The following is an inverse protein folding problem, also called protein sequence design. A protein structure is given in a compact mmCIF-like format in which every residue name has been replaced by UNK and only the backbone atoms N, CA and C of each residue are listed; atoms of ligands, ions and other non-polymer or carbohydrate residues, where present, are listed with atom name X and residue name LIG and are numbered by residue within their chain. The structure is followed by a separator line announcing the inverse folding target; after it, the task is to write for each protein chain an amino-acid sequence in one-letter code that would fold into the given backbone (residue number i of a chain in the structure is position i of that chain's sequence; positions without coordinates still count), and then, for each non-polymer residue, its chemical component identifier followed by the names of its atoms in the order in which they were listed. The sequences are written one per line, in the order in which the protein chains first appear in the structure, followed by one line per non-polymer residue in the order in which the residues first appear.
data_IF_811538331827
#
_entry.id   IF_811538331827
#
_cell.length_a   1.000
_cell.length_b   1.000
_cell.length_c   1.000
_cell.angle_alpha   90.00
_cell.angle_beta   90.00
_cell.angle_gamma   90.00
#
_symmetry.space_group_name_H-M   'P 1'
#
loop_
_entity.id
_entity.type
_entity.pdbx_description
1 polymer ?
#
# COMPACT_ATOMS: atom_id res chain seq x y z
N UNK A 1 17.26 -16.61 25.02
CA UNK A 1 17.96 -15.55 25.01
C UNK A 1 17.91 -14.62 23.69
N UNK A 2 17.57 -15.23 22.38
CA UNK A 2 17.18 -14.42 21.15
C UNK A 2 15.78 -14.07 20.98
N UNK A 3 15.25 -14.90 21.76
CA UNK A 3 13.68 -14.96 21.64
C UNK A 3 12.88 -13.82 21.98
N UNK A 4 13.27 -14.14 23.12
CA UNK A 4 13.18 -12.74 24.74
C UNK A 4 13.47 -11.15 23.43
N UNK A 5 14.74 -11.61 23.62
CA UNK A 5 15.26 -9.90 22.66
C UNK A 5 14.39 -9.38 21.92
N UNK A 6 13.85 -10.24 20.54
CA UNK A 6 13.31 -9.81 19.77
C UNK A 6 11.99 -9.40 20.13
N UNK A 7 10.95 -10.15 20.85
CA UNK A 7 9.84 -10.25 21.95
C UNK A 7 10.01 -8.79 22.45
N UNK A 8 11.42 -8.42 22.72
CA UNK A 8 11.65 -7.07 23.74
C UNK A 8 11.76 -6.07 22.95
N UNK A 9 12.33 -6.53 21.82
CA UNK A 9 12.41 -5.36 20.60
C UNK A 9 11.16 -5.00 19.74
N UNK A 10 10.39 -5.72 19.55
CA UNK A 10 8.94 -5.87 19.21
C UNK A 10 8.14 -4.80 19.54
N UNK A 11 7.89 -5.18 21.12
CA UNK A 11 7.38 -4.38 22.03
C UNK A 11 7.68 -3.36 22.60
N UNK A 12 9.04 -3.00 22.39
CA UNK A 12 9.69 -1.64 22.76
C UNK A 12 9.20 -0.72 20.84
N UNK A 13 9.91 -1.59 19.63
CA UNK A 13 8.60 -0.91 18.80
C UNK A 13 7.60 -0.56 18.48
N UNK A 14 7.05 -1.30 19.09
CA UNK A 14 5.14 -1.16 19.52
C UNK A 14 4.89 -0.34 20.41
N UNK A 15 5.86 0.06 21.21
CA UNK A 15 5.19 1.24 22.73
C UNK A 15 6.06 2.70 22.28
N UNK A 16 7.11 2.61 21.11
CA UNK A 16 7.40 3.96 20.92
C UNK A 16 6.56 4.25 19.48
N UNK A 17 6.45 3.42 18.63
CA UNK A 17 5.05 3.77 17.87
C UNK A 17 4.03 3.92 18.09
N UNK A 18 3.35 3.44 19.45
CA UNK A 18 2.29 3.87 20.05
C UNK A 18 2.37 5.43 20.44
N UNK A 19 3.48 5.50 21.66
CA UNK A 19 3.57 7.02 22.14
C UNK A 19 3.49 7.72 20.57
N UNK A 20 4.46 7.41 19.75
CA UNK A 20 4.63 8.37 19.01
C UNK A 20 3.15 8.86 18.21
N UNK A 21 2.26 7.76 17.81
CA UNK A 21 1.15 7.98 17.17
C UNK A 21 -0.04 8.84 17.87
N UNK A 22 0.39 8.52 19.49
CA UNK A 22 -0.79 9.36 20.28
C UNK A 22 -1.87 8.51 21.08
N UNK A 23 -1.70 6.95 22.12
CA UNK A 23 -2.62 6.04 22.31
C UNK A 23 -4.01 6.50 21.77
N UNK A 24 -4.19 8.00 22.86
CA UNK A 24 -5.85 8.60 23.07
C UNK A 24 -6.40 8.70 21.77
N UNK A 25 -5.45 9.25 20.61
CA UNK A 25 -6.09 9.73 19.29
C UNK A 25 -6.48 8.70 18.59
N UNK A 26 -5.41 7.24 18.56
CA UNK A 26 -6.22 5.63 17.96
C UNK A 26 -7.19 5.57 18.50
N UNK A 27 -7.69 5.38 19.66
CA UNK A 27 -9.08 4.88 20.53
C UNK A 27 -9.97 6.05 20.68
N UNK A 28 -9.65 7.53 20.12
CA UNK A 28 -10.79 8.38 20.05
C UNK A 28 -11.15 7.91 18.54
N UNK A 29 -10.41 7.91 17.35
CA UNK A 29 -10.80 7.65 16.19
C UNK A 29 -11.29 5.92 15.90
N UNK A 30 -11.41 5.13 16.93
CA UNK A 30 -12.20 3.69 17.39
C UNK A 30 -13.62 4.75 17.64
N UNK A 31 -13.99 5.48 18.89
CA UNK A 31 -14.85 5.41 19.55
C UNK A 31 -15.94 6.14 18.37
N UNK A 32 -15.43 7.00 17.53
CA UNK A 32 -16.06 7.83 16.50
C UNK A 32 -16.49 7.22 15.90
N UNK A 33 -15.93 6.21 15.08
CA UNK A 33 -15.94 5.51 14.00
C UNK A 33 -17.46 4.25 14.27
N UNK A 34 -16.87 3.96 15.57
CA UNK A 34 -17.79 3.00 16.10
C UNK A 34 -17.85 1.31 15.85
N UNK A 35 -18.16 0.17 16.42
CA UNK A 35 -17.43 -1.04 16.39
C UNK A 35 -18.16 -2.14 15.13
N UNK A 36 -19.58 -1.46 14.26
CA UNK A 36 -20.38 -1.62 13.36
C UNK A 36 -19.23 -1.15 12.38
N UNK A 37 -19.23 -0.18 11.68
CA UNK A 37 -18.55 0.76 11.14
C UNK A 37 -16.83 -0.06 10.79
N UNK A 38 -16.39 0.08 11.76
CA UNK A 38 -14.63 -0.49 12.23
C UNK A 38 -14.57 -1.62 11.45
N UNK A 39 -15.38 -2.67 12.31
CA UNK A 39 -15.74 -3.99 11.49
C UNK A 39 -15.28 -4.18 10.30
N UNK A 40 -16.41 -3.81 9.52
CA UNK A 40 -17.12 -3.76 7.90
C UNK A 40 -15.81 -3.09 7.09
N UNK A 41 -15.18 -1.86 7.76
CA UNK A 41 -13.79 -1.19 7.29
C UNK A 41 -12.63 -2.31 7.29
N UNK A 42 -12.52 -2.94 8.64
CA UNK A 42 -11.69 -3.88 8.59
C UNK A 42 -11.72 -4.81 7.66
N UNK A 43 -12.67 -5.60 7.84
CA UNK A 43 -13.33 -6.31 6.45
C UNK A 43 -13.01 -6.37 4.91
N UNK A 44 -13.38 -5.24 5.26
CA UNK A 44 -12.91 -4.59 3.66
C UNK A 44 -11.34 -4.27 3.23
N UNK A 45 -10.65 -4.12 4.54
CA UNK A 45 -9.68 -3.94 4.10
C UNK A 45 -8.59 -5.37 4.23
N UNK A 46 -9.36 -5.92 4.40
CA UNK A 46 -8.62 -7.62 4.84
C UNK A 46 -9.38 -8.26 3.66
N UNK A 47 -9.94 -7.95 3.23
CA UNK A 47 -10.67 -8.81 1.81
C UNK A 47 -9.47 -8.09 0.43
N UNK A 48 -9.70 -6.37 0.52
CA UNK A 48 -8.43 -6.21 -0.25
C UNK A 48 -6.99 -6.27 -0.17
N UNK A 49 -6.30 -6.84 1.50
CA UNK A 49 -5.07 -7.36 1.23
C UNK A 49 -5.03 -8.90 1.30
N UNK A 50 -6.36 -9.80 1.17
CA UNK A 50 -6.34 -10.80 0.62
C UNK A 50 -5.52 -10.70 -1.03
N UNK A 51 -6.69 -9.74 -1.48
CA UNK A 51 -6.69 -9.43 -3.41
C UNK A 51 -5.28 -9.24 -3.50
N UNK A 52 -4.31 -8.38 -2.37
CA UNK A 52 -2.89 -8.25 -3.33
C UNK A 52 -2.05 -9.34 -2.86
N UNK A 53 -2.52 -10.23 -2.23
CA UNK A 53 -1.68 -11.29 -1.83
C UNK A 53 -2.07 -12.13 -3.05
N UNK A 54 -3.40 -12.16 -3.37
CA UNK A 54 -3.48 -12.81 -4.93
C UNK A 54 -2.40 -12.38 -5.90
N UNK A 55 -2.95 -10.89 -6.07
CA UNK A 55 -2.11 -10.19 -7.20
C UNK A 55 -0.48 -10.16 -6.94
N UNK A 56 0.04 -10.38 -5.96
CA UNK A 56 1.33 -11.12 -5.70
C UNK A 56 2.09 -12.34 -5.72
N UNK A 57 0.74 -13.22 -5.73
CA UNK A 57 1.65 -14.70 -5.96
C UNK A 57 1.31 -15.09 -7.66
N UNK A 58 0.40 -14.37 -8.23
CA UNK A 58 0.02 -14.48 -9.59
C UNK A 58 2.07 -13.44 -10.17
N UNK A 59 1.97 -12.67 -9.60
CA UNK A 59 3.57 -12.09 -10.38
C UNK A 59 4.78 -12.88 -9.82
N UNK A 60 4.65 -13.30 -8.22
CA UNK A 60 6.02 -13.95 -8.29
C UNK A 60 5.78 -15.61 -8.86
N UNK A 61 4.36 -16.47 -9.32
CA UNK A 61 4.46 -17.50 -9.89
C UNK A 61 5.11 -17.10 -11.51
N UNK A 62 4.35 -16.27 -11.97
CA UNK A 62 5.19 -15.84 -13.53
C UNK A 62 6.77 -15.12 -13.70
N UNK A 63 7.37 -15.29 -12.38
CA UNK A 63 8.79 -15.51 -12.10
C UNK A 63 9.36 -16.46 -12.14
N UNK A 64 8.78 -17.74 -11.77
CA UNK A 64 8.81 -18.95 -11.59
C UNK A 64 9.32 -19.25 -10.09
N UNK A 65 8.54 -18.59 -9.01
CA UNK A 65 8.74 -18.51 -7.76
C UNK A 65 7.44 -19.42 -7.16
N UNK A 66 7.34 -20.01 -6.92
CA UNK A 66 6.47 -20.86 -6.91
C UNK A 66 5.63 -21.22 -5.30
N UNK A 67 4.55 -20.84 -4.62
CA UNK A 67 4.54 -20.88 -3.96
C UNK A 67 2.66 -20.86 -3.24
N UNK A 68 2.59 -21.44 -2.73
CA UNK A 68 1.12 -21.62 -2.26
C UNK A 68 0.52 -20.34 -1.60
N UNK A 69 -0.58 -19.93 -2.06
CA UNK A 69 -1.76 -18.88 -1.57
C UNK A 69 -1.54 -18.20 -0.27
N UNK A 70 -1.60 -19.47 0.53
CA UNK A 70 -1.57 -19.10 2.17
C UNK A 70 -0.17 -18.56 2.52
N UNK A 71 0.67 -18.93 1.84
CA UNK A 71 1.95 -18.19 2.38
C UNK A 71 2.31 -17.17 1.80
N UNK A 72 1.50 -16.85 0.61
CA UNK A 72 1.79 -15.28 0.19
C UNK A 72 0.85 -13.99 1.00
N UNK A 73 -0.67 -15.22 1.65
CA UNK A 73 -1.46 -13.89 2.25
C UNK A 73 -0.52 -14.01 3.84
N UNK A 74 -0.02 -14.97 4.50
CA UNK A 74 0.65 -14.73 5.91
C UNK A 74 2.20 -14.07 5.59
N UNK A 75 2.73 -14.11 4.50
CA UNK A 75 3.84 -13.04 4.31
C UNK A 75 3.38 -11.63 3.85
N UNK A 76 2.17 -11.46 3.22
CA UNK A 76 1.75 -10.49 3.38
C UNK A 76 1.49 -9.47 4.25
N UNK A 77 0.28 -10.08 5.02
CA UNK A 77 0.02 -9.31 6.03
C UNK A 77 1.28 -9.25 7.71
N UNK A 78 2.45 -10.04 7.02
CA UNK A 78 3.12 -9.98 8.09
C UNK A 78 4.12 -8.34 7.33
N UNK A 79 4.26 -8.81 6.34
CA UNK A 79 4.68 -7.35 5.66
C UNK A 79 4.09 -6.16 6.17
N UNK A 80 2.57 -6.14 6.26
CA UNK A 80 2.25 -4.97 6.82
C UNK A 80 2.75 -4.42 7.77
N UNK A 81 2.78 -5.51 9.31
CA UNK A 81 3.27 -5.41 9.97
C UNK A 81 5.01 -4.68 9.81
N UNK A 82 5.87 -5.44 9.32
CA UNK A 82 6.87 -4.74 9.18
C UNK A 82 7.26 -3.52 8.35
N UNK A 83 6.11 -2.99 7.66
CA UNK A 83 6.28 -1.95 6.82
C UNK A 83 5.74 -0.49 7.68
N UNK A 84 4.83 -0.88 9.23
CA UNK A 84 4.65 0.16 9.79
C UNK A 84 5.72 0.28 11.31
N UNK A 85 6.21 -0.97 11.59
CA UNK A 85 7.39 -1.01 12.73
C UNK A 85 8.67 -1.01 12.35
N UNK A 86 9.36 -1.21 11.29
CA UNK A 86 10.63 -0.85 10.46
C UNK A 86 10.65 0.98 10.22
N UNK A 87 11.62 1.25 10.44
CA UNK A 87 12.45 2.45 10.19
C UNK A 87 12.55 2.72 9.02
N UNK A 88 11.93 2.04 8.23
CA UNK A 88 12.15 2.02 6.07
C UNK A 88 10.59 1.74 5.65
N UNK A 89 10.56 2.24 5.06
CA UNK A 89 9.32 2.19 4.17
C UNK A 89 9.15 1.05 3.61
N UNK A 90 10.04 0.33 3.09
CA UNK A 90 10.44 -0.50 2.31
C UNK A 90 10.52 -1.74 3.12
N UNK A 91 10.66 -1.88 4.19
CA UNK A 91 11.11 -3.00 5.01
C UNK A 91 10.85 -4.01 4.80
N UNK A 92 9.42 -4.68 5.19
CA UNK A 92 8.59 -5.71 4.93
C UNK A 92 8.29 -5.99 3.61
N UNK A 93 8.28 -5.30 2.48
CA UNK A 93 8.72 -5.55 1.25
C UNK A 93 9.78 -6.23 0.96
N UNK A 94 10.95 -5.70 1.29
CA UNK A 94 12.31 -6.38 1.08
C UNK A 94 11.90 -7.86 2.00
N UNK A 95 11.72 -7.68 3.16
CA UNK A 95 11.50 -9.31 3.86
C UNK A 95 10.82 -10.09 3.33
N UNK A 96 9.27 -9.69 3.01
CA UNK A 96 8.56 -10.54 2.51
C UNK A 96 9.15 -11.34 1.01
N UNK A 97 9.64 -10.48 -0.11
CA UNK A 97 10.32 -11.07 -1.08
C UNK A 97 11.56 -12.53 -0.51
N UNK A 98 12.45 -11.76 0.33
CA UNK A 98 12.74 -12.97 0.96
C UNK A 98 12.58 -14.18 1.63
N UNK A 99 11.48 -13.66 2.08
CA UNK A 99 11.15 -14.90 2.63
C UNK A 99 10.80 -16.06 2.18
N UNK A 100 9.74 -15.69 0.76
CA UNK A 100 9.43 -15.87 -0.37
C UNK A 100 10.58 -16.92 -1.66
N UNK A 101 10.99 -16.08 -1.79
CA UNK A 101 11.90 -16.50 -2.85
C UNK A 101 13.13 -17.07 -2.68
N UNK A 102 13.64 -16.72 -1.39
CA UNK A 102 15.13 -17.33 -0.60
C UNK A 102 16.13 -16.83 -1.23
N UNK A 103 17.67 -16.73 -0.94
CA UNK A 103 18.56 -16.14 -0.81
C UNK A 103 19.22 -16.47 -2.88
N UNK A 104 18.61 -17.49 -2.70
CA UNK A 104 19.64 -17.99 -4.53
C UNK A 104 18.59 -16.91 -5.67
N UNK A 105 17.02 -16.78 -5.29
CA UNK A 105 16.02 -16.32 -6.25
C UNK A 105 15.93 -14.68 -5.52
N UNK A 106 16.36 -13.97 -4.74
CA UNK A 106 16.14 -12.66 -4.54
C UNK A 106 15.28 -11.94 -5.30
N UNK A 107 16.47 -11.66 -6.49
CA UNK A 107 16.17 -10.90 -8.05
C UNK A 107 14.81 -10.58 -8.11
N UNK A 108 14.12 -12.02 -8.23
CA UNK A 108 12.91 -12.80 -8.57
C UNK A 108 12.18 -12.18 -8.06
N UNK A 109 12.19 -12.46 -6.66
CA UNK A 109 11.28 -12.07 -5.12
C UNK A 109 11.09 -10.72 -5.40
N UNK A 110 12.34 -9.95 -5.13
CA UNK A 110 12.08 -8.51 -5.43
C UNK A 110 11.68 -8.02 -6.43
N UNK A 111 11.27 -8.63 -7.44
CA UNK A 111 11.09 -7.99 -9.11
C UNK A 111 9.31 -8.55 -9.20
N UNK A 112 8.99 -9.30 -8.33
CA UNK A 112 7.65 -9.70 -8.32
C UNK A 112 6.92 -8.48 -7.19
N UNK A 113 7.57 -8.24 -6.39
CA UNK A 113 6.80 -6.98 -5.61
C UNK A 113 6.73 -5.65 -5.98
N UNK A 114 7.86 -5.74 -7.05
CA UNK A 114 8.14 -4.40 -7.64
C UNK A 114 6.93 -4.08 -8.94
N UNK A 115 6.84 -5.54 -9.38
CA UNK A 115 5.90 -6.10 -10.06
C UNK A 115 4.18 -5.12 -10.01
N UNK A 116 4.07 -6.22 -8.61
CA UNK A 116 2.33 -5.69 -7.94
C UNK A 116 2.50 -4.32 -7.56
N UNK A 117 3.91 -3.82 -6.93
CA UNK A 117 3.67 -2.10 -7.07
C UNK A 117 3.57 -1.14 -8.39
N UNK A 118 3.96 -1.66 -9.45
CA UNK A 118 4.01 -1.24 -10.50
C UNK A 118 2.37 -1.38 -10.68
N UNK A 119 1.73 -2.40 -10.74
CA UNK A 119 0.51 -2.00 -11.22
C UNK A 119 -0.35 -1.89 -9.92
N UNK A 120 0.12 -1.61 -9.03
CA UNK A 120 -0.96 -0.92 -8.16
C UNK A 120 -0.55 0.84 -7.87
N UNK A 121 0.33 1.29 -8.55
CA UNK A 121 1.01 2.24 -8.88
C UNK A 121 -0.43 2.86 -10.34
N UNK A 122 -0.23 1.65 -11.47
CA UNK A 122 -1.20 2.27 -12.50
C UNK A 122 -2.28 2.69 -11.98
N UNK A 123 -3.15 1.49 -11.44
CA UNK A 123 -3.98 1.57 -11.28
C UNK A 123 -4.53 2.65 -10.54
N UNK A 124 -4.33 3.27 -9.94
CA UNK A 124 -4.03 4.50 -8.35
C UNK A 124 -4.06 5.26 -9.54
N UNK A 125 -3.26 5.93 -10.20
CA UNK A 125 -2.93 6.82 -11.30
C UNK A 125 -4.35 6.69 -11.86
N UNK A 126 -4.95 5.74 -12.40
CA UNK A 126 -5.48 5.82 -13.41
C UNK A 126 -7.20 6.58 -12.78
N UNK A 127 -7.62 5.87 -11.50
CA UNK A 127 -8.41 6.37 -10.99
C UNK A 127 -8.65 7.72 -10.63
N UNK A 128 -7.30 7.95 -9.61
CA UNK A 128 -6.77 9.17 -9.68
C UNK A 128 -7.16 10.24 -11.08
N UNK A 129 -6.62 10.11 -12.06
CA UNK A 129 -6.60 10.75 -12.89
C UNK A 129 -8.21 11.03 -13.59
N UNK A 130 -8.89 9.69 -13.83
CA UNK A 130 -10.24 9.36 -13.83
C UNK A 130 -11.24 10.45 -13.65
N UNK A 131 -11.37 10.25 -11.62
CA UNK A 131 -11.42 11.15 -10.82
C UNK A 131 -11.47 12.60 -10.45
N UNK A 132 -10.26 13.15 -11.02
CA UNK A 132 -10.19 14.31 -11.52
C UNK A 132 -10.21 15.07 -12.37
N UNK A 133 -10.46 13.93 -13.27
CA UNK A 133 -11.27 14.82 -14.84
C UNK A 133 -12.84 15.42 -14.33
N UNK A 134 -13.52 14.69 -13.99
CA UNK A 134 -15.01 14.34 -13.41
C UNK A 134 -15.57 15.20 -12.06
N UNK A 135 -14.26 15.50 -10.82
CA UNK A 135 -14.89 15.71 -9.50
C UNK A 135 -13.25 16.45 -9.19
N UNK A 136 -12.64 16.85 -10.02
CA UNK A 136 -11.39 17.61 -9.34
C UNK A 136 -11.28 18.98 -9.27
N UNK A 137 -12.18 19.96 -9.66
CA UNK A 137 -12.89 21.23 -9.68
C UNK A 137 -12.09 22.13 -8.68
N UNK A 138 -12.29 21.38 -7.28
CA UNK A 138 -11.77 21.65 -5.37
C UNK A 138 -9.92 21.50 -5.99
N UNK A 139 -9.51 21.17 -6.81
CA UNK A 139 -7.94 21.38 -6.81
C UNK A 139 -7.39 22.11 -7.32
N UNK A 140 -6.61 23.18 -7.42
CA UNK A 140 -5.62 23.85 -7.86
C UNK A 140 -4.98 23.38 -9.10
N UNK A 141 -5.43 24.41 -10.25
CA UNK A 141 -4.95 23.83 -11.76
C UNK A 141 -3.87 23.26 -11.88
N UNK A 142 -2.83 23.29 -11.15
CA UNK A 142 -1.35 22.87 -11.28
C UNK A 142 -1.80 21.46 -10.50
N UNK A 143 -1.95 21.23 -9.75
CA UNK A 143 -2.17 19.81 -8.92
C UNK A 143 -3.19 19.00 -9.80
N UNK A 144 -4.42 19.46 -10.40
CA UNK A 144 -5.40 19.09 -11.16
C UNK A 144 -4.61 18.41 -12.55
N UNK A 145 -3.64 19.57 -13.47
CA UNK A 145 -2.80 19.25 -14.22
C UNK A 145 -2.03 18.20 -14.06
N UNK A 146 -1.45 18.14 -13.02
CA UNK A 146 -0.11 17.20 -12.28
C UNK A 146 -1.50 15.22 -12.19
N UNK A 147 -2.34 15.78 -11.47
CA UNK A 147 -3.28 14.70 -11.88
C UNK A 147 -3.42 13.58 -12.81
N UNK A 148 -4.05 14.87 -13.76
CA UNK A 148 -4.47 14.35 -15.14
C UNK A 148 -3.18 13.56 -15.79
N UNK A 149 -2.36 14.15 -15.63
CA UNK A 149 -1.09 13.25 -16.22
C UNK A 149 -0.20 12.32 -15.83
N UNK A 150 -0.73 11.63 -14.08
CA UNK A 150 -0.58 10.86 -13.72
C UNK A 150 -0.55 9.27 -14.35
N UNK A 151 -1.81 9.60 -15.13
CA UNK A 151 -1.96 7.74 -15.91
C UNK A 151 -1.39 7.65 -17.12
N UNK A 152 -1.29 8.55 -18.29
CA UNK A 152 -0.11 8.55 -19.11
C UNK A 152 1.37 8.28 -18.86
N UNK A 153 1.65 9.47 -17.97
CA UNK A 153 3.05 8.79 -17.16
C UNK A 153 3.51 7.50 -16.82
N UNK A 154 2.38 6.99 -16.06
CA UNK A 154 2.43 5.21 -15.47
C UNK A 154 2.79 4.81 -16.68
N UNK A 155 1.96 4.89 -17.89
CA UNK A 155 1.94 4.45 -19.03
C UNK A 155 3.34 4.12 -19.58
N UNK A 156 3.60 5.40 -19.84
CA UNK A 156 5.09 6.10 -20.44
C UNK A 156 6.48 5.11 -19.91
N UNK A 157 6.58 4.87 -18.83
CA UNK A 157 7.52 3.89 -18.09
C UNK A 157 8.04 2.71 -18.87
N UNK A 158 7.12 2.18 -19.05
CA UNK A 158 7.69 0.86 -19.94
C UNK A 158 7.81 0.79 -21.61
N UNK A 159 7.36 1.91 -21.64
CA UNK A 159 7.98 2.41 -23.18
C UNK A 159 8.71 2.92 -23.54
N UNK A 160 9.22 3.79 -22.32
CA UNK A 160 10.63 4.81 -22.71
C UNK A 160 11.66 3.38 -22.18
N UNK A 161 11.41 2.36 -21.30
CA UNK A 161 12.04 1.39 -20.48
C UNK A 161 12.10 0.47 -22.28
N UNK A 162 11.65 0.05 -23.05
CA UNK A 162 12.02 -0.81 -24.03
C UNK A 162 12.52 0.04 -24.84
N UNK A 163 12.39 1.77 -25.42
CA UNK A 163 13.02 2.02 -26.13
C UNK A 163 14.59 2.52 -25.36
N UNK A 164 15.43 2.83 -24.16
CA UNK A 164 16.50 2.74 -24.04
C UNK A 164 17.30 1.51 -24.52
N UNK A 165 18.35 1.88 -25.09
CA UNK A 165 19.30 1.06 -25.20
C UNK A 165 20.42 0.15 -24.53
N UNK A 166 20.52 -1.20 -24.63
CA UNK A 166 21.24 -1.69 -23.54
C UNK A 166 22.36 -0.80 -22.74
N UNK A 167 23.09 -0.01 -23.32
CA UNK A 167 24.57 0.80 -22.74
C UNK A 167 23.63 1.57 -21.56
N UNK A 168 22.93 2.13 -22.19
CA UNK A 168 22.11 3.24 -21.19
C UNK A 168 21.33 2.69 -20.23
N UNK A 169 21.05 1.29 -20.32
CA UNK A 169 20.13 0.55 -19.08
C UNK A 169 21.25 0.11 -18.44
N UNK A 170 22.32 -0.21 -18.73
CA UNK A 170 23.25 -1.12 -17.60
C UNK A 170 24.07 -0.07 -17.23
N UNK A 171 24.28 1.22 -17.68
CA UNK A 171 24.80 2.82 -16.71
C UNK A 171 23.85 2.65 -15.87
N UNK A 172 22.52 2.82 -16.32
CA UNK A 172 21.89 3.79 -14.96
C UNK A 172 21.32 2.77 -14.16
N UNK A 173 21.08 1.41 -14.40
CA UNK A 173 20.34 0.56 -13.64
C UNK A 173 21.68 -0.72 -12.62
N UNK A 174 22.84 -0.74 -13.36
CA UNK A 174 23.58 -1.80 -13.00
C UNK A 174 23.28 -3.17 -12.60
N UNK A 175 23.74 -3.44 -11.33
CA UNK A 175 23.24 -4.69 -10.58
C UNK A 175 21.20 -4.86 -11.03
N UNK A 176 20.71 -3.89 -11.23
CA UNK A 176 19.16 -3.47 -10.79
C UNK A 176 18.40 -4.16 -12.30
N UNK A 177 19.10 -4.20 -13.33
CA UNK A 177 18.84 -4.37 -14.55
C UNK A 177 17.91 -5.49 -14.73
N UNK A 178 18.57 -7.13 -14.21
CA UNK A 178 17.45 -7.96 -13.70
C UNK A 178 16.07 -8.41 -13.52
N UNK A 179 16.14 -7.15 -12.05
CA UNK A 179 14.77 -6.90 -11.96
C UNK A 179 13.84 -6.11 -13.09
N UNK A 180 14.35 -5.33 -13.85
CA UNK A 180 13.67 -4.35 -14.11
C UNK A 180 13.12 -4.96 -15.30
N UNK A 181 14.15 -6.12 -16.05
CA UNK A 181 13.47 -6.64 -17.08
C UNK A 181 12.81 -7.48 -16.73
N UNK A 182 12.58 -8.10 -15.48
CA UNK A 182 11.58 -9.22 -14.93
C UNK A 182 10.43 -8.21 -14.97
N UNK A 183 10.32 -7.63 -14.25
CA UNK A 183 9.33 -6.28 -14.25
C UNK A 183 8.70 -6.19 -15.72
N UNK A 184 9.27 -6.15 -16.50
CA UNK A 184 8.94 -6.03 -17.89
C UNK A 184 8.78 -7.03 -18.81
N UNK A 185 9.24 -8.39 -18.33
CA UNK A 185 8.52 -9.75 -18.53
C UNK A 185 7.18 -9.77 -18.13
N UNK A 186 7.00 -9.22 -16.85
CA UNK A 186 5.15 -9.29 -16.08
C UNK A 186 3.87 -8.57 -17.01
N UNK A 187 4.64 -7.32 -17.70
CA UNK A 187 3.50 -6.75 -18.48
C UNK A 187 3.39 -7.28 -19.80
N UNK A 188 4.59 -7.61 -20.70
CA UNK A 188 4.11 -8.40 -21.85
C UNK A 188 3.48 -9.32 -21.67
N UNK A 189 3.31 -10.30 -21.03
CA UNK A 189 2.46 -11.24 -20.89
C UNK A 189 1.01 -10.59 -20.29
N UNK A 190 -0.30 -10.92 -21.27
CA UNK A 190 -1.20 -9.95 -21.24
C UNK A 190 -2.26 -11.05 -20.04
N UNK A 191 -2.00 -11.67 -19.84
CA UNK A 191 -2.53 -13.03 -18.88
C UNK A 191 -2.50 -12.30 -17.30
N UNK A 192 -1.20 -12.00 -17.32
CA UNK A 192 -0.47 -11.94 -15.79
C UNK A 192 -0.73 -10.46 -16.00
N UNK A 193 -0.75 -9.19 -16.79
CA UNK A 193 -0.98 -7.93 -16.82
C UNK A 193 -2.27 -7.72 -16.31
N UNK A 194 -3.31 -8.66 -17.09
CA UNK A 194 -4.49 -8.57 -16.54
C UNK A 194 -4.97 -8.89 -15.91
N UNK A 195 -4.65 -9.89 -14.77
CA UNK A 195 -4.81 -10.44 -13.40
C UNK A 195 -4.16 -9.43 -13.10
N UNK A 196 -3.17 -8.80 -12.88
CA UNK A 196 -2.48 -7.64 -12.03
C UNK A 196 -2.79 -6.26 -12.20
N UNK A 197 -3.33 -5.74 -12.99
CA UNK A 197 -4.38 -4.55 -13.09
C UNK A 197 -6.08 -4.50 -12.93
N UNK A 198 -6.34 -6.07 -13.07
CA UNK A 198 -7.93 -6.12 -12.88
C UNK A 198 -7.93 -5.57 -10.83
N UNK A 199 -7.35 -7.32 -10.24
CA UNK A 199 -6.59 -6.72 -8.83
C UNK A 199 -6.33 -6.19 -8.26
N UNK A 200 -5.89 -4.63 -8.72
CA UNK A 200 -5.24 -3.63 -8.51
C UNK A 200 -6.67 -2.73 -8.39
N UNK A 201 -7.89 -2.87 -9.31
CA UNK A 201 -8.86 -2.18 -9.56
C UNK A 201 -9.48 -3.00 -8.61
N UNK A 202 -9.74 -3.72 -8.11
CA UNK A 202 -10.56 -4.68 -7.05
C UNK A 202 -10.22 -4.07 -5.44
N UNK A 203 -8.82 -4.08 -5.47
CA UNK A 203 -8.11 -3.27 -4.26
C UNK A 203 -8.52 -2.52 -4.01
N UNK A 204 -8.17 -1.34 -4.86
CA UNK A 204 -8.89 0.24 -5.04
C UNK A 204 -10.23 0.67 -4.61
N UNK A 205 -10.93 -0.17 -5.11
CA UNK A 205 -12.48 0.08 -5.24
C UNK A 205 -13.27 -0.20 -3.52
N UNK A 206 -12.69 -1.71 -2.85
CA UNK A 206 -12.50 -2.19 -1.72
C UNK A 206 -11.45 -1.20 -0.57
N UNK A 207 -10.79 -0.30 -1.37
CA UNK A 207 -9.81 0.65 -0.43
C UNK A 207 -10.74 1.81 -0.39
N UNK A 208 -11.52 2.44 -1.29
CA UNK A 208 -12.42 3.70 -1.58
C UNK A 208 -13.57 2.90 -0.29
N UNK A 209 -14.17 2.12 -0.75
CA UNK A 209 -15.18 1.60 -0.01
C UNK A 209 -15.42 1.63 1.76
N UNK A 210 -13.97 1.10 1.95
CA UNK A 210 -13.44 1.12 3.60
C UNK A 210 -13.38 2.65 3.31
N UNK A 211 -12.61 3.76 3.04
CA UNK A 211 -12.35 5.20 3.20
C UNK A 211 -14.20 5.50 3.67
N UNK A 212 -14.85 5.70 2.43
CA UNK A 212 -16.17 5.79 2.36
C UNK A 212 -17.03 5.49 3.76
N UNK A 213 -16.66 3.72 4.18
CA UNK A 213 -17.38 3.30 5.28
C UNK A 213 -16.73 4.62 7.04
N UNK A 214 -15.65 4.77 6.67
CA UNK A 214 -15.11 5.53 8.07
C UNK A 214 -15.74 7.68 7.76
N UNK A 215 -15.26 7.66 6.69
CA UNK A 215 -15.18 9.35 6.67
C UNK A 215 -17.30 9.39 6.89
N UNK A 216 -18.12 8.57 6.34
CA UNK A 216 -19.69 8.39 6.80
C UNK A 216 -19.52 8.73 8.39
N UNK A 217 -18.59 8.47 8.98
CA UNK A 217 -19.01 8.13 10.69
C UNK A 217 -18.20 9.52 11.37
N UNK A 218 -17.20 10.12 10.47
CA UNK A 218 -16.38 10.97 11.17
C UNK A 218 -16.86 12.37 10.77
N UNK A 219 -17.75 13.06 9.31
CA UNK A 219 -17.59 13.80 8.94
C UNK A 219 -19.38 13.72 8.01
N UNK A 220 -19.65 12.97 7.80
CA UNK A 220 -21.10 12.62 7.09
C UNK A 220 -21.17 12.43 5.48
N UNK A 221 -22.22 12.41 5.04
CA UNK A 221 -22.22 11.80 3.48
C UNK A 221 -21.51 13.01 2.46
N UNK A 222 -20.76 12.37 1.62
CA UNK A 222 -19.65 12.92 0.75
C UNK A 222 -19.56 12.37 -0.50
N UNK A 223 -19.85 13.00 -1.89
CA UNK A 223 -19.80 12.50 -2.85
C UNK A 223 -18.30 11.29 -3.26
N UNK A 224 -18.71 10.80 -3.68
CA UNK A 224 -17.69 9.36 -3.97
C UNK A 224 -16.61 9.53 -4.99
N UNK A 225 -16.73 9.80 -5.73
CA UNK A 225 -15.69 10.70 -6.87
C UNK A 225 -14.97 11.72 -6.01
N UNK A 226 -15.14 12.67 -5.09
CA UNK A 226 -14.45 13.65 -4.31
C UNK A 226 -13.51 12.57 -3.26
N UNK A 227 -14.04 11.88 -2.88
CA UNK A 227 -13.81 11.02 -1.54
C UNK A 227 -12.50 10.45 -2.62
N UNK A 228 -12.77 9.62 -3.88
CA UNK A 228 -12.14 8.93 -4.33
C UNK A 228 -10.40 10.07 -4.86
N UNK A 229 -10.97 11.29 -5.29
CA UNK A 229 -9.62 11.92 -5.88
C UNK A 229 -9.00 11.66 -4.26
N UNK A 230 -9.61 12.70 -3.39
CA UNK A 230 -9.07 12.91 -1.90
C UNK A 230 -7.86 11.26 -1.54
N UNK A 231 -8.49 10.17 -1.32
CA UNK A 231 -7.99 9.33 -1.03
C UNK A 231 -6.79 8.44 -2.07
N UNK A 232 -7.03 8.57 -2.96
CA UNK A 232 -5.96 8.46 -4.68
C UNK A 232 -4.79 9.08 -4.73
N UNK A 233 -5.18 10.64 -4.30
CA UNK A 233 -4.12 11.39 -4.42
C UNK A 233 -3.09 11.26 -3.22
N UNK A 234 -3.85 11.00 -1.41
CA UNK A 234 -2.83 10.72 -0.25
C UNK A 234 -2.52 9.90 -0.57
N UNK A 235 -3.28 8.66 -0.99
CA UNK A 235 -1.66 7.69 -1.35
C UNK A 235 -0.82 7.55 -2.09
N UNK A 236 -1.03 8.64 -3.84
CA UNK A 236 -0.21 8.60 -4.25
C UNK A 236 1.12 9.83 -3.55
N UNK A 237 1.10 10.70 -2.74
CA UNK A 237 1.80 11.41 -1.62
C UNK A 237 2.56 10.39 -1.04
N UNK A 238 1.66 9.37 -0.04
CA UNK A 238 1.94 8.24 0.70
C UNK A 238 2.94 7.19 0.49
N UNK A 239 3.29 7.02 -1.37
CA UNK A 239 4.40 6.33 -1.30
C UNK A 239 5.73 7.25 -1.57
N UNK A 240 5.88 8.42 -1.31
CA UNK A 240 7.16 9.07 -0.91
C UNK A 240 7.88 8.31 0.26
N UNK A 241 9.01 8.09 0.12
CA UNK A 241 9.12 7.31 1.69
C UNK A 241 10.23 8.78 2.43
N UNK A 242 9.33 9.51 3.00
CA UNK A 242 9.49 10.47 3.84
C UNK A 242 9.38 10.22 5.61
N UNK A 243 8.11 9.28 5.40
CA UNK A 243 8.27 8.49 6.98
C UNK A 243 7.71 7.06 6.71
N UNK A 244 8.04 6.22 8.05
CA UNK A 244 7.49 4.81 8.21
C UNK A 244 6.31 4.85 8.13
N UNK A 245 6.19 3.37 7.26
CA UNK A 245 4.42 3.45 7.11
C UNK A 245 3.29 4.21 6.70
N UNK A 246 4.45 6.12 6.12
CA UNK A 246 3.48 7.20 6.00
C UNK A 246 2.54 7.52 6.88
N UNK A 247 3.32 7.43 8.33
CA UNK A 247 2.71 8.22 9.07
C UNK A 247 2.83 9.79 8.85
N UNK A 248 1.94 10.38 9.45
CA UNK A 248 1.80 11.74 9.44
C UNK A 248 1.60 12.29 8.37
N UNK A 249 2.37 12.04 6.93
CA UNK A 249 1.95 12.11 5.26
C UNK A 249 0.56 11.95 5.28
N UNK A 250 -0.37 10.67 5.57
CA UNK A 250 -1.66 10.04 5.31
C UNK A 250 -2.51 11.24 6.06
N UNK A 251 -2.47 11.72 6.96
CA UNK A 251 -3.22 12.20 8.00
C UNK A 251 -2.87 13.71 7.59
N UNK A 252 -2.28 14.40 7.42
CA UNK A 252 -1.60 15.12 6.65
C UNK A 252 -2.35 15.52 5.35
N UNK A 253 -2.13 14.43 4.77
CA UNK A 253 -3.15 14.45 2.91
C UNK A 253 -4.27 14.86 2.76
N UNK A 254 -4.87 13.46 4.34
CA UNK A 254 -6.22 13.47 3.92
C UNK A 254 -6.70 15.21 4.45
N UNK A 255 -5.91 15.93 5.67
CA UNK A 255 -6.54 17.04 6.15
C UNK A 255 -6.52 18.11 5.35
N UNK A 256 -5.30 17.81 4.30
CA UNK A 256 -4.81 19.11 2.77
C UNK A 256 -6.57 19.05 2.16
N UNK A 257 -6.06 17.60 1.68
CA UNK A 257 -7.25 17.36 0.21
C UNK A 257 -9.08 17.69 0.61
N UNK A 258 -8.81 17.32 1.87
CA UNK A 258 -10.67 17.49 2.52
C UNK A 258 -10.71 19.67 3.00
N UNK A 259 -9.87 19.69 3.36
CA UNK A 259 -9.77 21.46 3.63
C UNK A 259 -10.72 22.16 1.94
N UNK A 260 -9.56 21.52 1.06
CA UNK A 260 -10.01 22.03 -0.76
C UNK A 260 -11.76 21.73 -0.67
N UNK A 261 -11.98 21.32 -0.23
CA UNK A 261 -13.04 20.67 -0.03
C UNK A 261 -14.10 21.56 0.87
N UNK A 262 -13.56 23.02 1.83
CA UNK A 262 -14.65 23.30 2.89
C UNK A 262 -14.46 22.50 3.91
N UNK A 263 -14.00 21.09 4.31
CA UNK A 263 -14.01 20.47 5.57
C UNK A 263 -12.98 20.71 6.04
N UNK A 264 -13.35 20.79 7.53
CA UNK A 264 -12.26 21.37 8.58
C UNK A 264 -11.05 20.30 8.68
N UNK A 265 -9.95 21.26 9.07
CA UNK A 265 -8.49 20.27 9.26
C UNK A 265 -8.91 19.22 9.95
N UNK A 266 -8.92 19.78 11.28
CA UNK A 266 -9.37 18.15 12.40
C UNK A 266 -10.08 17.00 11.98
N UNK A 267 -11.80 17.81 11.29
CA UNK A 267 -11.88 16.40 10.46
C UNK A 267 -11.08 15.32 9.59
N UNK A 268 -10.84 16.24 9.00
CA UNK A 268 -9.55 15.25 7.98
C UNK A 268 -8.59 14.74 8.91
N UNK A 269 -7.94 15.12 9.61
CA UNK A 269 -7.27 15.05 10.73
C UNK A 269 -7.73 13.01 11.55
N UNK A 270 -9.16 13.70 12.00
CA UNK A 270 -9.77 12.47 12.97
C UNK A 270 -9.74 11.56 11.60
N UNK A 271 -10.49 11.56 10.67
CA UNK A 271 -10.44 10.84 9.41
C UNK A 271 -9.46 10.02 9.47
N UNK A 272 -8.32 10.58 9.34
CA UNK A 272 -6.44 9.60 8.89
C UNK A 272 -6.41 9.07 9.63
N UNK A 273 -6.83 9.58 11.26
CA UNK A 273 -6.71 8.28 12.64
C UNK A 273 -7.21 7.33 12.69
N UNK A 274 -8.51 7.65 12.12
CA UNK A 274 -9.36 6.69 11.85
C UNK A 274 -9.14 5.31 11.07
N UNK A 275 -8.54 5.96 9.86
CA UNK A 275 -7.95 4.73 8.87
C UNK A 275 -7.05 4.16 9.23
N UNK A 276 -6.08 5.06 9.97
CA UNK A 276 -5.00 4.65 10.96
C UNK A 276 -5.21 3.21 11.93
N UNK A 277 -5.76 3.90 12.21
CA UNK A 277 -6.52 2.30 13.73
C UNK A 277 -7.23 0.98 12.67
N UNK A 278 -7.83 0.99 11.67
CA UNK A 278 -7.87 -0.06 11.44
C UNK A 278 -6.55 -0.57 10.25
N UNK A 279 -5.89 -0.14 9.87
CA UNK A 279 -4.70 -0.40 9.44
C UNK A 279 -3.68 -0.55 10.62
N UNK A 280 -3.41 -0.16 12.14
CA UNK A 280 -3.37 -0.99 12.66
C UNK A 280 -3.40 -2.11 13.21
N UNK A 281 -4.98 -2.16 13.23
CA UNK A 281 -5.63 -3.36 13.74
C UNK A 281 -5.15 -4.89 12.76
N UNK A 282 -5.38 -4.73 11.32
CA UNK A 282 -4.75 -5.41 10.68
C UNK A 282 -3.25 -5.80 10.38
N UNK A 283 -2.35 -4.82 10.49
CA UNK A 283 -1.52 -5.01 11.05
C UNK A 283 -0.39 -5.64 12.22
N UNK A 284 -1.19 -5.58 13.33
CA UNK A 284 -1.26 -6.62 14.56
C UNK A 284 -1.29 -8.27 14.28
N UNK A 285 -2.44 -8.32 13.49
CA UNK A 285 -3.10 -9.37 13.18
C UNK A 285 -1.77 -9.90 11.85
N UNK A 286 -1.24 -9.10 11.39
CA UNK A 286 -0.14 -10.13 10.75
C UNK A 286 1.10 -10.40 11.66
N UNK A 287 1.26 -9.10 12.74
CA UNK A 287 2.10 -9.58 13.58
C UNK A 287 2.50 -10.84 14.41
N UNK A 288 0.78 -11.08 14.73
CA UNK A 288 0.84 -12.31 15.52
C UNK A 288 0.77 -13.77 14.51
N UNK A 289 0.80 -13.64 12.92
CA UNK A 289 0.98 -14.57 12.31
C UNK A 289 2.24 -14.81 11.46
N UNK A 290 2.89 -13.81 11.48
CA UNK A 290 4.74 -14.12 11.55
C UNK A 290 5.52 -14.80 12.78
N UNK A 291 5.27 -13.99 14.07
CA UNK A 291 4.93 -15.19 15.47
C UNK A 291 5.30 -16.19 15.00
N UNK A 292 3.90 -16.56 14.81
CA UNK A 292 3.23 -18.15 14.74
C UNK A 292 4.13 -18.66 13.83
N UNK A 293 4.24 -18.37 12.65
CA UNK A 293 5.20 -19.26 11.17
C UNK A 293 6.52 -19.08 11.73
N UNK A 294 7.40 -18.53 12.70
CA UNK A 294 8.45 -18.51 13.01
C UNK A 294 8.79 -19.31 14.30
N UNK A 295 7.59 -19.87 14.81
CA UNK A 295 7.42 -20.98 16.03
C UNK A 295 7.50 -22.65 15.00
N UNK A 296 6.79 -22.65 14.11
CA UNK A 296 6.71 -23.86 13.60
C UNK A 296 7.55 -23.69 12.23
N UNK A 297 8.39 -23.38 11.79
CA UNK A 297 9.80 -23.12 11.21
C UNK A 297 10.95 -22.92 12.07
N UNK A 298 11.72 -23.73 12.43
CA UNK A 298 13.14 -23.96 12.92
C UNK A 298 13.96 -23.52 11.97
N UNK A 299 13.61 -21.77 11.47
CA UNK A 299 14.98 -21.74 10.85
C UNK A 299 16.08 -21.13 11.81
#
# INVERSE_FOLDING_TARGET
MKKVLKLAAGLVILSVLVALSGPGRVLEGMKKVGPGAFSLAALLYLSGQTVCSYRWMVTSRALGVERPFAVHVVLYLSGMFLNLFLPTAVGGDLGRAYLLAGRERWQMGFASVVGERYAGFVVLSFILSACSLFNGDFLPDGVRLFFLSAFPLSLAIPVIYTRLGMPLKRRFLGEKLEVFDAVGRLFTRGDVAGKALGSSLVFYLLYIALHYVVILRVWGDMDISSLAVVVTATSLVSMIPVSPGGLGVREGGYAFFLSLLGIPTPVGVAFGISVLAVNLFLSLVGGLLLFLLRSTQKI
#
